data_IF_968223195268
#
_entry.id   IF_968223195268
#
_cell.length_a   1.000
_cell.length_b   1.000
_cell.length_c   1.000
_cell.angle_alpha   90.00
_cell.angle_beta   90.00
_cell.angle_gamma   90.00
#
_symmetry.space_group_name_H-M   'P 1'
#
loop_
_entity.id
_entity.type
_entity.pdbx_description
1 polymer ?
#
# COMPACT_ATOMS: atom_id res chain seq x y z
N UNK A 1 2.82 -22.24 30.97
CA UNK A 1 4.06 -21.24 31.21
C UNK A 1 3.79 -20.66 29.90
N UNK A 2 2.87 -19.32 29.35
CA UNK A 2 2.42 -19.04 28.25
C UNK A 2 1.74 -17.28 28.60
N UNK A 3 2.78 -16.70 28.65
CA UNK A 3 2.36 -15.08 29.09
C UNK A 3 3.50 -14.36 28.71
N UNK A 4 3.51 -13.37 28.39
CA UNK A 4 4.68 -11.95 28.43
C UNK A 4 5.84 -12.09 27.47
N UNK A 5 5.24 -12.28 25.93
CA UNK A 5 5.61 -11.83 25.13
C UNK A 5 4.90 -11.34 23.50
N UNK A 6 3.30 -11.15 23.52
CA UNK A 6 3.07 -10.74 22.54
C UNK A 6 3.15 -9.01 22.81
N UNK A 7 4.31 -8.67 22.42
CA UNK A 7 4.97 -7.08 21.99
C UNK A 7 4.25 -7.01 20.48
N UNK A 8 3.38 -5.46 20.68
CA UNK A 8 2.32 -5.09 19.92
C UNK A 8 3.26 -5.39 18.34
N UNK A 9 2.66 -6.40 17.34
CA UNK A 9 3.34 -5.87 15.99
C UNK A 9 3.31 -4.83 15.40
N UNK A 10 4.48 -4.56 14.99
CA UNK A 10 4.94 -3.03 14.61
C UNK A 10 4.14 -3.29 13.13
N UNK A 11 4.22 -3.63 12.72
CA UNK A 11 3.19 -3.62 11.47
C UNK A 11 1.59 -2.94 11.63
N UNK A 12 1.61 -3.50 13.02
CA UNK A 12 -0.15 -2.25 13.11
C UNK A 12 0.49 -1.38 14.06
N UNK A 13 1.29 -1.14 14.50
CA UNK A 13 1.45 0.34 15.08
C UNK A 13 1.47 1.46 14.34
N UNK A 14 0.85 2.94 15.09
CA UNK A 14 0.75 3.91 13.90
C UNK A 14 2.21 4.43 13.75
N UNK A 15 2.25 4.24 11.98
CA UNK A 15 4.21 4.91 12.02
C UNK A 15 3.43 6.32 11.29
N UNK A 16 2.58 5.90 10.16
CA UNK A 16 2.66 6.65 8.77
C UNK A 16 1.63 8.16 8.85
N UNK A 17 1.66 9.17 9.39
CA UNK A 17 0.76 10.22 8.83
C UNK A 17 -0.03 10.08 7.94
N UNK A 18 -1.30 10.83 7.53
CA UNK A 18 -1.63 10.49 6.30
C UNK A 18 -1.27 10.98 4.98
N UNK A 19 -0.47 12.52 5.36
CA UNK A 19 0.46 13.10 3.85
C UNK A 19 0.85 12.03 3.74
N UNK A 20 2.01 11.38 4.63
CA UNK A 20 3.25 10.63 4.29
C UNK A 20 2.65 9.32 3.66
N UNK A 21 1.63 8.89 4.28
CA UNK A 21 1.19 7.63 3.38
C UNK A 21 0.94 7.98 1.98
N UNK A 22 -0.02 9.11 1.95
CA UNK A 22 -0.91 9.93 0.71
C UNK A 22 0.60 9.75 -0.10
N UNK A 23 1.80 10.24 0.14
CA UNK A 23 3.18 10.30 -0.79
C UNK A 23 3.57 9.40 -1.10
N UNK A 24 3.78 8.18 -0.43
CA UNK A 24 4.78 7.16 -0.35
C UNK A 24 3.42 5.87 -1.89
N UNK A 25 1.97 5.97 -1.13
CA UNK A 25 0.98 5.53 -2.09
C UNK A 25 0.82 6.38 -3.86
N UNK A 26 1.39 7.29 -4.00
CA UNK A 26 0.98 8.18 -5.03
C UNK A 26 -0.29 8.35 -5.36
N UNK A 27 -1.17 8.63 -4.08
CA UNK A 27 -2.82 8.74 -3.82
C UNK A 27 -2.84 10.70 -3.38
N UNK A 28 -3.94 11.01 -4.37
CA UNK A 28 -4.41 12.24 -3.58
C UNK A 28 -4.54 12.29 -2.05
N UNK A 29 -3.82 13.11 -1.11
CA UNK A 29 -4.39 13.32 0.39
C UNK A 29 -5.66 13.00 0.36
N UNK A 30 -6.93 13.70 -0.33
CA UNK A 30 -8.35 13.96 0.31
C UNK A 30 -9.09 12.51 -0.53
N UNK A 31 -8.21 11.75 -1.35
CA UNK A 31 -8.83 10.56 -1.78
C UNK A 31 -8.49 9.44 -0.56
N UNK A 32 -6.85 9.60 -0.03
CA UNK A 32 -6.75 8.32 1.31
C UNK A 32 -7.45 8.88 2.33
N UNK A 33 -7.58 10.31 2.25
CA UNK A 33 -8.54 10.55 3.90
C UNK A 33 -10.02 10.64 3.49
N UNK A 34 -10.48 10.19 2.83
CA UNK A 34 -11.82 9.67 2.49
C UNK A 34 -11.83 8.07 2.42
N UNK A 35 -10.99 7.58 2.29
CA UNK A 35 -10.73 6.05 3.10
C UNK A 35 -10.43 5.51 4.08
N UNK A 36 -10.38 6.49 4.89
CA UNK A 36 -9.34 5.95 6.09
C UNK A 36 -10.29 7.41 7.26
N UNK A 37 -10.98 8.34 7.28
CA UNK A 37 -11.68 8.88 7.58
C UNK A 37 -13.42 8.87 7.35
N UNK A 38 -13.84 8.71 5.97
CA UNK A 38 -14.76 8.84 5.77
C UNK A 38 -14.61 10.43 5.04
N UNK A 39 -16.24 10.90 4.36
CA UNK A 39 -16.79 11.89 4.03
C UNK A 39 -18.00 12.13 3.97
N UNK A 40 -18.55 13.60 4.40
CA UNK A 40 -20.26 13.75 3.51
C UNK A 40 -19.81 13.68 2.15
N UNK A 41 -21.23 13.65 1.45
CA UNK A 41 -20.89 13.80 -0.09
C UNK A 41 -22.66 14.06 -0.31
N UNK A 42 -23.20 14.99 -1.18
CA UNK A 42 -24.65 15.50 -1.88
C UNK A 42 -25.43 14.31 -1.89
N UNK A 43 -27.04 14.45 -1.71
CA UNK A 43 -27.55 13.88 -2.06
C UNK A 43 -28.86 14.09 -2.66
N UNK A 44 -29.68 13.71 -3.35
CA UNK A 44 -30.97 14.03 -3.83
C UNK A 44 -32.15 14.11 -2.48
N UNK A 45 -31.30 13.63 -1.29
CA UNK A 45 -32.48 13.88 0.07
C UNK A 45 -31.15 14.05 1.04
N UNK A 46 -30.62 14.56 0.98
CA UNK A 46 -29.51 15.78 2.00
C UNK A 46 -28.40 15.05 1.78
N UNK A 47 -27.85 14.75 3.06
CA UNK A 47 -26.50 14.44 2.61
C UNK A 47 -25.97 12.99 3.25
N UNK A 48 -25.25 12.21 1.79
CA UNK A 48 -25.26 11.29 2.42
C UNK A 48 -23.73 11.20 3.21
N UNK A 49 -22.96 9.77 3.51
CA UNK A 49 -22.02 9.65 4.08
C UNK A 49 -21.22 8.08 3.73
N UNK A 50 -20.14 8.82 3.24
CA UNK A 50 -18.72 7.59 2.91
C UNK A 50 -18.44 7.52 4.17
N UNK A 51 -18.35 5.99 4.51
CA UNK A 51 -18.04 5.12 5.70
C UNK A 51 -16.04 5.14 5.19
N UNK A 52 -15.05 4.90 6.07
CA UNK A 52 -14.06 4.53 5.97
C UNK A 52 -13.93 3.11 5.54
N UNK A 53 -13.08 2.40 4.52
CA UNK A 53 -12.82 1.24 4.05
C UNK A 53 -11.54 0.37 4.56
N UNK A 54 -10.42 1.34 5.21
CA UNK A 54 -9.24 1.62 6.02
C UNK A 54 -9.31 1.91 7.54
N UNK A 55 -8.85 1.25 8.41
CA UNK A 55 -9.03 1.97 9.73
C UNK A 55 -7.47 1.66 10.41
N UNK A 56 -7.50 2.88 10.71
CA UNK A 56 -5.67 2.95 10.98
C UNK A 56 -6.24 2.72 12.76
N UNK A 57 -5.22 2.41 13.42
CA UNK A 57 -4.88 2.36 14.97
C UNK A 57 -4.92 3.93 15.59
N UNK A 58 -4.45 4.50 15.19
CA UNK A 58 -4.90 5.94 15.81
C UNK A 58 -5.84 6.95 14.91
N UNK A 59 -6.91 7.52 15.13
CA UNK A 59 -8.00 8.02 14.44
C UNK A 59 -8.06 9.84 14.75
N UNK A 60 -7.34 10.48 15.59
CA UNK A 60 -7.38 12.03 15.90
C UNK A 60 -5.60 11.70 16.59
N UNK A 61 -4.77 12.51 15.80
CA UNK A 61 -4.53 12.76 14.30
C UNK A 61 -5.27 11.14 13.46
N UNK A 62 -5.30 11.16 12.53
CA UNK A 62 -5.36 9.64 11.51
C UNK A 62 -3.75 9.74 11.34
N UNK A 63 -3.12 8.16 11.90
CA UNK A 63 -2.04 8.11 11.81
C UNK A 63 -2.06 6.06 11.26
N UNK A 64 -1.87 5.69 10.17
CA UNK A 64 -1.98 4.63 9.27
C UNK A 64 -0.77 3.45 9.66
N UNK A 65 -1.25 2.69 10.13
CA UNK A 65 -0.18 1.11 9.96
C UNK A 65 0.53 0.82 9.07
N UNK A 66 2.19 0.28 9.35
CA UNK A 66 1.93 -0.81 7.83
C UNK A 66 1.30 -1.75 7.06
N UNK A 67 0.42 -2.32 8.01
CA UNK A 67 -0.76 -2.88 7.34
C UNK A 67 -1.93 -2.31 6.58
N UNK A 68 -2.51 -0.72 7.35
CA UNK A 68 -2.93 -0.43 6.25
C UNK A 68 -2.55 0.78 5.42
N UNK A 69 -1.60 0.83 5.28
CA UNK A 69 -0.41 1.60 3.93
C UNK A 69 -0.85 0.24 2.89
N UNK A 70 -0.39 -1.18 3.20
CA UNK A 70 -0.51 -2.13 2.18
C UNK A 70 -2.31 -1.96 1.82
N UNK A 71 -3.17 -2.06 2.76
CA UNK A 71 -4.51 -2.10 2.96
C UNK A 71 -5.08 -1.04 1.58
N UNK A 72 -4.67 0.54 1.69
CA UNK A 72 -4.59 1.81 0.95
C UNK A 72 -3.85 1.56 -0.39
N UNK A 73 -2.26 0.72 -0.67
CA UNK A 73 -2.33 0.95 -2.12
C UNK A 73 -2.47 -0.68 -2.72
N UNK A 74 -3.12 -1.94 -2.42
CA UNK A 74 -3.91 -2.40 -2.63
C UNK A 74 -5.41 -2.17 -3.03
N UNK A 75 -5.93 -1.19 -2.23
CA UNK A 75 -7.43 0.39 -2.62
C UNK A 75 -7.20 0.71 -3.93
N UNK A 76 -5.91 0.95 -4.19
CA UNK A 76 -5.60 2.01 -4.93
C UNK A 76 -5.83 1.50 -6.45
N UNK A 77 -4.71 -0.13 -6.12
CA UNK A 77 -4.76 -1.10 -7.68
C UNK A 77 -6.18 -1.17 -8.11
N UNK A 78 -6.81 -1.59 -7.04
CA UNK A 78 -8.46 -1.56 -7.60
C UNK A 78 -9.11 -1.08 -8.18
N UNK A 79 -8.81 0.25 -7.49
CA UNK A 79 -9.39 1.48 -8.20
C UNK A 79 -9.04 2.14 -9.64
N UNK A 80 -7.71 2.31 -9.60
CA UNK A 80 -7.44 3.12 -10.79
C UNK A 80 -7.10 2.32 -11.83
N UNK A 81 -6.37 1.12 -11.71
CA UNK A 81 -5.82 0.01 -12.56
C UNK A 81 -6.92 -0.84 -13.35
N UNK A 82 -8.54 -1.45 -12.11
CA UNK A 82 -8.92 -2.42 -12.09
C UNK A 82 -10.14 -1.90 -12.04
N UNK A 83 -10.71 -0.53 -12.16
CA UNK A 83 -12.06 -0.23 -12.34
C UNK A 83 -13.04 -0.66 -11.12
N UNK A 84 -12.60 -1.33 -10.36
CA UNK A 84 -13.48 -1.90 -9.15
C UNK A 84 -14.42 -1.01 -8.52
N UNK A 85 -15.73 -0.82 -8.69
CA UNK A 85 -16.64 0.00 -7.69
C UNK A 85 -16.32 0.18 -6.44
N UNK A 86 -15.97 1.25 -5.51
CA UNK A 86 -16.44 1.50 -4.14
C UNK A 86 -17.34 0.66 -3.59
N UNK A 87 -18.24 0.50 -4.16
CA UNK A 87 -19.55 -0.59 -3.53
C UNK A 87 -19.05 -1.35 -3.52
N UNK A 88 -18.71 -2.01 -4.77
CA UNK A 88 -18.10 -3.91 -4.85
C UNK A 88 -17.17 -3.98 -3.70
N UNK A 89 -15.99 -3.16 -3.85
CA UNK A 89 -15.15 -3.23 -2.57
C UNK A 89 -15.83 -3.62 -1.46
N UNK A 90 -16.35 -2.42 -0.79
CA UNK A 90 -17.30 -2.46 0.20
C UNK A 90 -17.89 -3.99 1.00
N UNK A 91 -18.87 -4.32 -0.61
CA UNK A 91 -19.54 -5.59 -0.39
C UNK A 91 -18.61 -6.60 -0.26
N UNK A 92 -17.61 -6.95 -0.94
CA UNK A 92 -16.55 -7.92 -0.72
C UNK A 92 -16.03 -8.17 1.13
N UNK A 93 -15.59 -6.81 1.45
CA UNK A 93 -14.98 -6.53 2.62
C UNK A 93 -16.42 -7.21 3.65
N UNK A 94 -17.33 -6.94 3.50
CA UNK A 94 -18.50 -6.89 4.39
C UNK A 94 -18.83 -8.83 4.21
N UNK A 95 -18.90 -9.20 2.90
CA UNK A 95 -18.76 -10.84 3.01
C UNK A 95 -17.73 -11.41 3.89
N UNK A 96 -16.70 -10.59 3.10
CA UNK A 96 -15.31 -11.61 3.67
C UNK A 96 -15.60 -11.31 5.31
N UNK A 97 -15.44 -10.34 5.80
CA UNK A 97 -15.60 -10.66 7.35
C UNK A 97 -16.94 -11.49 7.87
N UNK A 98 -17.96 -11.43 7.34
CA UNK A 98 -19.44 -11.99 8.22
C UNK A 98 -19.14 -13.60 7.15
N UNK A 99 -19.27 -14.12 6.73
CA UNK A 99 -19.24 -15.06 6.16
C UNK A 99 -17.75 -16.07 5.78
N UNK A 100 -17.14 -15.69 5.52
CA UNK A 100 -15.22 -15.67 5.78
C UNK A 100 -14.71 -15.91 6.77
N UNK A 101 -14.88 -15.09 8.08
CA UNK A 101 -14.47 -14.37 9.28
C UNK A 101 -12.94 -13.60 8.91
N UNK A 102 -12.61 -13.11 7.82
CA UNK A 102 -11.70 -12.28 7.11
C UNK A 102 -11.70 -11.01 7.81
N UNK A 103 -10.73 -10.77 8.40
CA UNK A 103 -11.26 -9.21 9.27
C UNK A 103 -10.14 -8.47 8.32
N UNK A 104 -8.91 -8.76 7.52
CA UNK A 104 -8.26 -7.45 6.70
C UNK A 104 -8.25 -8.35 5.42
N UNK A 105 -8.99 -8.33 4.32
CA UNK A 105 -9.10 -9.12 3.01
C UNK A 105 -8.32 -8.06 1.93
N UNK A 106 -8.18 -6.97 2.34
CA UNK A 106 -7.50 -6.49 1.49
C UNK A 106 -5.66 -6.80 1.79
N UNK A 107 -5.19 -7.38 2.97
CA UNK A 107 -4.68 -7.94 3.13
C UNK A 107 -3.67 -9.21 2.56
N UNK A 108 -5.27 -9.50 1.68
CA UNK A 108 -4.89 -10.96 1.34
C UNK A 108 -3.91 -11.23 0.22
N UNK A 109 -3.05 -12.14 0.33
CA UNK A 109 -2.36 -12.24 -1.25
C UNK A 109 -2.74 -12.88 -2.11
N UNK A 110 -3.78 -13.90 -2.20
CA UNK A 110 -4.73 -14.58 -2.86
C UNK A 110 -6.11 -13.61 -2.72
N UNK A 111 -6.27 -12.78 -2.78
CA UNK A 111 -7.11 -11.53 -3.50
C UNK A 111 -6.46 -11.73 -5.41
N UNK A 112 -8.02 -11.45 -5.97
CA UNK A 112 -7.91 -11.35 -7.03
C UNK A 112 -9.17 -10.33 -7.44
N UNK A 113 -9.24 -9.97 -8.75
CA UNK A 113 -10.09 -9.07 -9.45
C UNK A 113 -10.33 -9.16 -11.03
N UNK A 114 -11.46 -9.49 -11.59
CA UNK A 114 -11.85 -9.46 -13.00
C UNK A 114 -12.71 -9.06 -13.21
N UNK A 115 -13.44 -7.88 -14.27
CA UNK A 115 -14.66 -7.13 -14.77
C UNK A 115 -15.31 -6.41 -13.19
N UNK A 116 -14.21 -5.72 -12.53
CA UNK A 116 -15.08 -5.03 -12.05
C UNK A 116 -15.41 -5.73 -10.35
N UNK A 117 -15.41 -7.02 -10.33
CA UNK A 117 -15.44 -7.79 -8.66
C UNK A 117 -14.33 -8.39 -8.47
N UNK A 118 -14.70 -8.62 -7.44
CA UNK A 118 -13.20 -9.29 -6.45
C UNK A 118 -13.59 -10.84 -5.64
N UNK A 119 -12.68 -11.64 -5.53
CA UNK A 119 -12.46 -13.11 -5.81
C UNK A 119 -10.96 -13.54 -4.54
N UNK A 120 -11.27 -14.39 -4.20
CA UNK A 120 -10.27 -15.20 -3.10
C UNK A 120 -9.82 -16.48 -4.14
N UNK A 121 -8.61 -16.56 -4.23
CA UNK A 121 -8.29 -17.89 -5.02
C UNK A 121 -7.91 -18.53 -3.92
N UNK A 122 -8.11 -20.00 -3.86
CA UNK A 122 -8.41 -21.15 -2.68
C UNK A 122 -8.13 -22.41 -3.15
N UNK A 123 -7.14 -23.02 -3.00
CA UNK A 123 -6.86 -24.29 -3.47
C UNK A 123 -7.55 -24.35 -4.68
N UNK A 124 -7.09 -23.39 -5.76
CA UNK A 124 -7.36 -23.30 -7.17
C UNK A 124 -8.53 -22.97 -7.97
N UNK A 125 -9.85 -22.56 -6.45
CA UNK A 125 -10.79 -22.70 -6.93
C UNK A 125 -10.94 -21.41 -6.62
N UNK A 126 -11.57 -20.33 -7.08
CA UNK A 126 -11.92 -18.88 -7.27
C UNK A 126 -13.55 -18.35 -6.27
N UNK A 127 -13.12 -18.03 -5.07
CA UNK A 127 -14.67 -18.13 -4.72
C UNK A 127 -14.26 -16.63 -4.74
N UNK A 128 -16.12 -15.97 -5.60
CA UNK A 128 -16.25 -15.00 -5.72
C UNK A 128 -17.08 -14.30 -4.59
N UNK A 129 -16.79 -12.83 -4.00
CA UNK A 129 -16.72 -11.89 -3.07
C UNK A 129 -18.14 -11.15 -3.54
N UNK A 130 -18.86 -11.10 -4.54
CA UNK A 130 -19.68 -10.05 -5.35
C UNK A 130 -21.28 -10.79 -5.66
N UNK A 131 -21.23 -12.39 -5.55
CA UNK A 131 -22.13 -13.28 -6.22
C UNK A 131 -22.34 -13.65 -7.55
N UNK A 132 -22.65 -14.93 -7.61
CA UNK A 132 -22.75 -15.72 -8.69
C UNK A 132 -21.04 -16.16 -9.81
N UNK A 133 -20.76 -17.34 -10.39
CA UNK A 133 -19.62 -17.45 -10.56
C UNK A 133 -19.27 -17.00 -11.88
N UNK A 134 -18.16 -17.00 -12.36
CA UNK A 134 -17.93 -17.38 -13.64
C UNK A 134 -16.02 -17.22 -13.57
N UNK A 135 -15.40 -17.97 -14.26
CA UNK A 135 -13.59 -18.00 -14.37
C UNK A 135 -13.34 -16.69 -14.70
N UNK A 136 -12.39 -16.41 -14.09
CA UNK A 136 -12.02 -14.85 -14.16
C UNK A 136 -10.24 -14.70 -14.50
N UNK A 137 -9.61 -14.00 -15.92
CA UNK A 137 -8.46 -13.42 -16.08
C UNK A 137 -7.80 -13.29 -14.97
N UNK A 138 -6.66 -13.89 -14.78
CA UNK A 138 -5.63 -13.93 -13.81
C UNK A 138 -4.82 -12.47 -13.79
N UNK A 139 -4.19 -11.81 -14.91
CA UNK A 139 -2.92 -11.56 -15.25
C UNK A 139 -3.03 -9.43 -14.33
N UNK A 140 -3.94 -9.14 -14.46
CA UNK A 140 -3.43 -7.22 -13.85
C UNK A 140 -3.79 -7.20 -13.00
N UNK A 141 -3.81 -7.83 -11.53
CA UNK A 141 -3.78 -7.92 -10.39
C UNK A 141 -2.60 -7.40 -10.11
N UNK A 142 -1.45 -8.51 -10.26
CA UNK A 142 -0.29 -8.98 -10.43
C UNK A 142 0.43 -8.19 -10.06
N UNK A 143 0.51 -6.94 -10.92
CA UNK A 143 1.82 -6.25 -10.46
C UNK A 143 1.40 -5.43 -9.49
N UNK A 144 0.83 -4.81 -8.26
CA UNK A 144 0.40 -4.36 -7.51
C UNK A 144 0.66 -5.59 -6.34
N UNK A 145 0.72 -6.63 -6.31
CA UNK A 145 0.38 -7.61 -5.33
C UNK A 145 1.92 -8.15 -5.47
N UNK A 146 2.73 -7.93 -6.75
CA UNK A 146 3.88 -8.53 -6.53
C UNK A 146 4.93 -7.21 -6.29
N UNK A 147 4.87 -6.08 -5.79
CA UNK A 147 5.02 -4.54 -5.18
C UNK A 147 5.03 -5.26 -3.78
N UNK A 148 4.55 -5.96 -3.17
CA UNK A 148 4.54 -6.30 -1.66
C UNK A 148 5.10 -7.67 -1.40
N UNK A 149 6.27 -7.47 -0.82
CA UNK A 149 7.29 -8.72 -0.13
C UNK A 149 6.41 -9.11 0.88
N UNK A 150 5.84 -11.12 1.01
CA UNK A 150 4.63 -11.57 1.67
C UNK A 150 6.10 -12.69 2.33
N UNK A 151 5.67 -12.48 3.76
CA UNK A 151 6.46 -13.83 4.72
C UNK A 151 5.68 -15.24 4.47
N UNK A 152 6.40 -16.06 5.50
CA UNK A 152 6.06 -17.85 4.76
C UNK A 152 4.49 -18.08 5.74
N UNK A 153 4.31 -16.65 6.14
CA UNK A 153 2.83 -16.85 6.59
C UNK A 153 1.35 -16.07 5.98
N UNK A 154 2.55 -15.55 4.80
CA UNK A 154 1.41 -14.64 3.83
C UNK A 154 0.86 -13.41 4.48
N UNK A 155 1.95 -12.57 5.34
CA UNK A 155 1.82 -11.68 5.60
C UNK A 155 2.83 -10.48 5.00
N UNK A 156 2.04 -9.29 4.62
CA UNK A 156 3.27 -7.91 3.81
C UNK A 156 4.30 -8.15 5.10
N UNK A 157 5.30 -7.83 4.41
CA UNK A 157 6.53 -7.51 5.79
C UNK A 157 7.53 -5.97 4.54
N UNK A 158 7.34 -6.31 3.29
CA UNK A 158 7.77 -4.80 2.47
C UNK A 158 6.73 -4.53 1.80
N UNK A 159 6.92 -3.00 1.26
CA UNK A 159 6.20 -2.31 0.15
C UNK A 159 7.44 -2.03 -0.48
N UNK A 160 7.67 -2.08 -2.40
CA UNK A 160 8.31 -1.58 -2.89
C UNK A 160 7.32 -0.27 -3.81
N UNK A 161 7.20 0.55 -3.37
CA UNK A 161 6.24 1.96 -4.16
C UNK A 161 6.98 2.16 -5.17
N UNK A 162 5.68 2.68 -6.42
CA UNK A 162 6.51 2.77 -8.02
C UNK A 162 7.54 4.20 -7.93
N UNK A 163 8.04 4.20 -8.31
CA UNK A 163 9.67 4.99 -8.93
C UNK A 163 8.72 5.87 -10.77
N UNK A 164 8.43 6.90 -10.56
CA UNK A 164 8.20 7.15 -11.81
C UNK A 164 9.25 7.43 -12.75
N UNK A 165 9.74 6.66 -13.79
CA UNK A 165 11.11 5.88 -14.68
C UNK A 165 10.22 5.94 -15.86
N UNK A 166 10.98 6.77 -16.87
CA UNK A 166 10.64 6.74 -18.24
C UNK A 166 10.73 5.19 -19.05
N UNK A 167 11.33 4.05 -18.03
CA UNK A 167 11.70 3.34 -18.72
C UNK A 167 10.67 1.92 -17.55
N UNK A 168 10.12 1.01 -18.61
CA UNK A 168 9.59 0.46 -17.43
C UNK A 168 10.33 -0.62 -16.86
N UNK A 169 11.35 -0.59 -16.01
CA UNK A 169 11.88 -1.37 -14.97
C UNK A 169 11.28 -1.97 -13.94
N UNK A 170 11.61 -3.68 -14.03
CA UNK A 170 11.25 -4.41 -13.18
C UNK A 170 12.17 -4.22 -11.69
N UNK A 171 12.73 -3.13 -11.54
CA UNK A 171 13.51 -3.06 -10.46
C UNK A 171 12.88 -2.66 -9.48
N UNK A 172 13.24 -2.71 -8.31
CA UNK A 172 12.63 -1.82 -6.79
C UNK A 172 13.41 -1.56 -5.89
N UNK A 173 13.85 -0.72 -6.54
CA UNK A 173 15.38 0.29 -5.85
C UNK A 173 14.77 1.02 -4.50
N UNK A 174 13.62 0.71 -4.37
CA UNK A 174 12.99 1.26 -3.14
C UNK A 174 12.37 1.24 -2.50
N UNK A 175 12.38 0.69 -1.02
CA UNK A 175 11.27 -0.04 -0.59
C UNK A 175 10.76 0.92 1.05
N UNK A 176 9.45 -0.02 1.43
CA UNK A 176 9.48 0.64 2.79
C UNK A 176 9.01 -0.99 3.52
N UNK A 177 9.53 -0.62 4.77
CA UNK A 177 10.22 -1.85 5.55
C UNK A 177 9.84 -1.25 7.07
N UNK A 178 8.47 -1.90 7.90
CA UNK A 178 8.68 -1.00 9.30
C UNK A 178 9.50 -1.65 10.37
N UNK A 179 10.38 -2.49 9.71
CA UNK A 179 11.69 -2.96 10.37
C UNK A 179 12.50 -1.81 10.32
N UNK A 180 12.94 -1.71 8.53
CA UNK A 180 13.92 -0.42 8.39
C UNK A 180 13.76 0.55 8.56
N UNK A 181 14.40 2.29 9.12
CA UNK A 181 14.43 3.51 8.91
C UNK A 181 13.18 3.74 9.15
N UNK A 182 12.64 3.09 10.43
CA UNK A 182 10.70 3.28 11.49
C UNK A 182 10.13 2.90 10.03
N UNK A 183 10.44 2.18 8.77
CA UNK A 183 9.39 2.51 7.95
C UNK A 183 9.06 3.36 7.06
N UNK A 184 10.32 4.44 6.76
CA UNK A 184 10.70 5.45 5.75
C UNK A 184 10.99 4.60 4.50
N UNK A 185 10.81 5.29 3.41
CA UNK A 185 11.10 4.29 2.12
C UNK A 185 12.86 4.91 2.31
N UNK A 186 13.05 3.95 1.66
CA UNK A 186 14.64 3.62 1.71
C UNK A 186 15.02 3.13 0.53
N UNK A 187 16.12 3.40 -0.03
CA UNK A 187 17.09 2.53 -1.15
C UNK A 187 17.48 0.99 -0.74
N UNK A 188 17.04 0.07 -1.14
CA UNK A 188 17.14 -1.08 -1.02
C UNK A 188 18.36 -1.95 -0.62
N UNK A 189 19.40 -1.49 -1.99
CA UNK A 189 20.60 -1.63 -1.48
C UNK A 189 21.75 -1.54 -0.74
N UNK A 190 21.43 0.01 0.37
CA UNK A 190 21.83 0.18 1.70
C UNK A 190 21.29 0.99 2.67
N UNK A 191 20.14 1.06 2.50
CA UNK A 191 19.00 1.07 3.32
C UNK A 191 18.72 2.06 4.01
N UNK A 192 19.49 3.37 2.92
CA UNK A 192 19.45 4.82 2.62
C UNK A 192 18.23 5.40 2.70
N UNK A 193 17.70 6.32 3.62
CA UNK A 193 16.64 7.27 3.41
C UNK A 193 16.73 7.75 2.11
N UNK A 194 15.61 7.99 1.43
CA UNK A 194 15.18 8.81 -0.03
C UNK A 194 15.58 9.95 -0.26
N UNK A 195 14.69 10.67 1.43
CA UNK A 195 14.52 11.69 1.53
C UNK A 195 16.51 12.45 1.92
N UNK A 196 17.21 11.63 2.89
CA UNK A 196 18.09 11.80 3.35
C UNK A 196 19.33 12.39 1.82
N UNK A 197 19.19 11.29 0.95
CA UNK A 197 19.62 11.54 -0.43
C UNK A 197 18.83 12.97 -1.00
N UNK A 198 18.02 13.40 -1.16
CA UNK A 198 17.09 14.20 -1.63
C UNK A 198 17.18 15.56 -1.06
N UNK A 199 17.72 15.48 0.40
CA UNK A 199 17.90 16.54 0.95
C UNK A 199 19.52 17.23 1.05
N UNK A 200 20.37 16.06 0.49
CA UNK A 200 21.59 16.20 0.62
C UNK A 200 21.82 17.22 -1.11
N UNK A 201 21.31 16.58 -2.22
CA UNK A 201 20.82 17.20 -3.59
C UNK A 201 20.09 18.43 -3.52
N UNK A 202 19.80 18.84 -2.60
CA UNK A 202 18.72 20.09 -2.48
C UNK A 202 20.11 21.04 -1.90
N UNK A 203 20.96 20.35 -0.93
CA UNK A 203 22.16 20.83 -0.46
C UNK A 203 23.15 21.34 -1.33
N UNK A 204 23.04 21.50 -2.42
CA UNK A 204 24.12 20.94 -3.75
C UNK A 204 25.13 20.42 -4.11
N UNK A 205 25.27 19.35 -3.25
CA UNK A 205 26.03 18.36 -3.97
C UNK A 205 25.60 17.50 -4.62
N UNK A 206 26.40 16.45 -5.84
CA UNK A 206 26.33 15.92 -6.96
C UNK A 206 25.80 14.20 -6.35
N UNK A 207 25.54 14.01 -7.81
CA UNK A 207 25.16 12.48 -7.76
C UNK A 207 25.87 11.71 -7.89
N UNK A 208 26.95 11.85 -8.13
CA UNK A 208 28.24 10.91 -8.01
C UNK A 208 29.29 10.89 -6.63
N UNK A 209 28.98 12.10 -6.20
CA UNK A 209 29.32 11.95 -4.61
C UNK A 209 28.72 11.35 -3.94
N UNK A 210 27.11 11.47 -3.88
CA UNK A 210 26.25 10.86 -3.05
C UNK A 210 26.33 9.14 -3.25
N UNK A 211 26.59 9.00 -4.54
CA UNK A 211 26.85 7.16 -4.76
C UNK A 211 28.05 6.86 -3.93
N UNK A 212 29.39 7.45 -4.40
CA UNK A 212 30.19 7.25 -3.84
C UNK A 212 30.05 6.93 -1.77
N UNK A 213 29.38 8.47 -1.45
CA UNK A 213 29.56 8.23 0.05
C UNK A 213 28.34 7.40 0.74
N UNK A 214 27.82 6.79 -0.46
CA UNK A 214 26.53 5.71 0.10
C UNK A 214 26.71 4.42 -0.38
N UNK A 215 27.73 4.10 -1.36
CA UNK A 215 27.86 2.79 -1.57
C UNK A 215 27.24 2.07 -2.90
N UNK A 216 26.57 3.61 -3.18
CA UNK A 216 24.98 3.35 -4.26
C UNK A 216 25.39 3.62 -5.71
N UNK A 217 24.77 2.69 -6.31
CA UNK A 217 24.89 3.40 -8.02
C UNK A 217 24.28 4.99 -8.48
N UNK A 218 24.86 5.44 -9.30
CA UNK A 218 23.91 6.52 -9.73
C UNK A 218 23.08 6.83 -10.33
N UNK A 219 22.53 5.46 -10.50
CA UNK A 219 21.24 5.32 -10.77
C UNK A 219 20.04 4.82 -9.56
N UNK A 220 20.62 4.37 -8.57
CA UNK A 220 19.85 4.50 -7.11
C UNK A 220 19.62 5.89 -6.80
N UNK A 221 20.57 6.57 -6.66
CA UNK A 221 20.43 8.18 -6.13
C UNK A 221 19.20 8.81 -7.08
N UNK A 222 19.60 8.92 -8.84
CA UNK A 222 18.52 9.43 -9.20
C UNK A 222 16.89 8.75 -8.91
N UNK A 223 17.29 7.49 -9.13
CA UNK A 223 15.89 7.19 -8.92
C UNK A 223 15.32 7.19 -7.01
N UNK A 224 16.14 7.69 -6.48
CA UNK A 224 15.24 8.03 -4.91
C UNK A 224 15.04 9.44 -4.88
N UNK A 225 16.27 10.23 -5.65
CA UNK A 225 15.62 11.62 -6.00
C UNK A 225 14.10 11.80 -6.81
N UNK A 226 13.78 10.82 -7.90
CA UNK A 226 12.75 10.83 -8.84
C UNK A 226 11.85 10.77 -7.46
N UNK A 227 11.86 9.69 -7.14
CA UNK A 227 10.61 8.65 -5.98
C UNK A 227 10.41 10.07 -4.98
N UNK A 228 11.29 11.16 -4.60
CA UNK A 228 10.93 12.15 -3.09
C UNK A 228 10.15 13.21 -4.56
N UNK A 229 10.66 13.78 -5.71
CA UNK A 229 10.04 14.77 -6.25
C UNK A 229 8.94 14.51 -7.28
N UNK A 230 8.70 13.41 -7.19
CA UNK A 230 7.04 13.01 -7.78
C UNK A 230 5.81 13.09 -6.23
N UNK A 231 6.24 13.07 -5.22
CA UNK A 231 5.46 12.92 -4.21
C UNK A 231 4.49 14.35 -3.81
#
# INVERSE_FOLDING_TARGET
MEATFAKSDIRDQPAYPLAEAARNLRVAPATLRSWVVGRPYPTSGGTGRFHPLVHPPSRRPPILSFHNLIEAHVLRSLRTEHGVPLKAVRQALQYAQKQLKIDRLLLREDLRTDAGHLFLERYGELINLSVSGQLAMRLLFDEHLKRVEWDARKFPIRLFPFVVTYIPSTDRPIAIDPKVAFGRPVVVAAGVSTRAIAERIDASETIAELAIDYGLSETDVEQAVLYERAA
#
